data_IF_059396670469
#
_entry.id   IF_059396670469
#
_cell.length_a   1.000
_cell.length_b   1.000
_cell.length_c   1.000
_cell.angle_alpha   90.00
_cell.angle_beta   90.00
_cell.angle_gamma   90.00
#
_symmetry.space_group_name_H-M   'P 1'
#
loop_
_entity.id
_entity.type
_entity.pdbx_description
1 polymer ?
#
# COMPACT_ATOMS: atom_id res chain seq x y z
N UNK A 1 4.98 15.29 -0.55
CA UNK A 1 4.20 14.46 0.21
C UNK A 1 2.88 13.99 -0.73
N UNK A 2 2.42 12.93 -0.31
CA UNK A 2 1.49 12.53 -1.31
C UNK A 2 0.60 11.43 -0.43
N UNK A 3 -0.95 12.06 -0.38
CA UNK A 3 -1.89 10.94 0.16
C UNK A 3 -2.76 10.36 -0.86
N UNK A 4 -3.20 8.81 -0.39
CA UNK A 4 -3.42 7.69 -1.17
C UNK A 4 -4.29 7.27 -0.56
N UNK A 5 -5.57 6.80 -0.53
CA UNK A 5 -6.51 5.73 -0.25
C UNK A 5 -6.12 4.84 -1.67
N UNK A 6 -5.58 3.79 -0.63
CA UNK A 6 -5.61 2.24 -1.67
C UNK A 6 -6.06 1.04 -1.24
N UNK A 7 -6.79 0.19 -2.26
CA UNK A 7 -7.25 -1.33 -1.52
C UNK A 7 -6.26 -2.11 -1.98
N UNK A 8 -5.41 -3.64 -1.55
CA UNK A 8 -4.90 -4.41 -1.86
C UNK A 8 -5.09 -5.63 -0.97
N UNK A 9 -4.80 -6.84 -1.32
CA UNK A 9 -5.25 -8.15 -1.23
C UNK A 9 -3.98 -8.35 -0.11
N UNK A 10 -5.24 -9.05 1.29
CA UNK A 10 -5.29 -8.82 2.88
C UNK A 10 -3.61 -10.06 3.12
N UNK A 11 -3.36 -10.64 1.48
CA UNK A 11 -2.01 -11.67 1.48
C UNK A 11 -0.87 -10.92 1.44
N UNK A 12 -0.90 -9.80 1.30
CA UNK A 12 0.35 -8.47 0.37
C UNK A 12 0.15 -8.19 2.08
N UNK A 13 1.74 -7.64 2.60
CA UNK A 13 2.25 -7.01 4.06
C UNK A 13 1.85 -5.53 3.11
N UNK A 14 0.79 -4.30 4.31
CA UNK A 14 1.45 -3.07 3.58
C UNK A 14 2.67 -2.49 3.28
N UNK A 15 3.97 -3.01 4.04
CA UNK A 15 4.88 -2.51 4.09
C UNK A 15 5.50 -2.80 2.43
N UNK A 16 5.18 -4.05 1.79
CA UNK A 16 5.62 -4.13 0.56
C UNK A 16 4.93 -3.57 -0.23
N UNK A 17 3.81 -3.34 -0.36
CA UNK A 17 2.83 -2.36 -0.95
C UNK A 17 3.12 -1.59 -1.18
N UNK A 18 3.76 -0.53 0.15
CA UNK A 18 4.36 0.64 0.14
C UNK A 18 5.66 0.65 -0.57
N UNK A 19 6.34 -0.20 -0.49
CA UNK A 19 7.83 -0.17 -0.55
C UNK A 19 7.71 -0.42 -2.41
N UNK A 20 7.29 -0.93 -2.73
CA UNK A 20 6.64 -0.88 -4.82
C UNK A 20 5.95 0.18 -4.92
N UNK A 21 5.12 0.83 -4.57
CA UNK A 21 4.53 2.18 -4.58
C UNK A 21 6.09 3.10 -4.83
N UNK A 22 6.38 3.41 -3.82
CA UNK A 22 7.60 4.55 -3.67
C UNK A 22 8.90 4.26 -4.40
N UNK A 23 9.07 3.14 -4.67
CA UNK A 23 10.09 2.44 -5.21
C UNK A 23 10.06 2.76 -7.27
N UNK A 24 8.77 2.19 -7.82
CA UNK A 24 8.53 1.90 -9.11
C UNK A 24 8.16 3.58 -9.26
N UNK A 25 7.48 4.50 -8.66
CA UNK A 25 7.34 5.89 -9.30
C UNK A 25 8.22 6.65 -8.58
N UNK A 26 9.41 6.60 -8.01
CA UNK A 26 10.59 7.12 -7.83
C UNK A 26 11.29 7.01 -8.71
N UNK A 27 11.52 5.36 -9.04
CA UNK A 27 12.32 5.26 -10.56
C UNK A 27 11.65 6.12 -11.48
N UNK A 28 10.32 5.83 -12.17
CA UNK A 28 9.94 6.50 -13.50
C UNK A 28 10.18 7.27 -13.69
N UNK A 29 9.74 8.58 -12.51
CA UNK A 29 9.59 9.96 -12.21
C UNK A 29 10.87 9.92 -12.37
N UNK A 30 12.26 9.64 -12.05
CA UNK A 30 13.46 9.98 -11.78
C UNK A 30 14.22 9.92 -13.53
N UNK A 31 13.51 9.13 -14.50
CA UNK A 31 13.92 8.56 -15.60
C UNK A 31 13.16 9.86 -16.58
N UNK A 32 11.91 9.99 -16.30
CA UNK A 32 11.62 11.14 -17.31
C UNK A 32 12.05 12.86 -16.60
N UNK A 33 12.71 12.75 -15.45
CA UNK A 33 13.30 13.96 -15.00
C UNK A 33 14.53 13.56 -14.35
N UNK A 34 15.63 13.52 -15.27
CA UNK A 34 16.88 13.37 -15.54
C UNK A 34 17.74 14.62 -15.06
N UNK A 35 17.27 16.12 -15.29
CA UNK A 35 17.92 17.14 -14.11
C UNK A 35 17.59 17.17 -12.76
N UNK A 36 16.20 16.83 -12.66
CA UNK A 36 16.15 16.59 -11.17
C UNK A 36 16.92 15.62 -10.22
N UNK A 37 17.03 14.49 -10.90
CA UNK A 37 17.98 13.11 -10.72
C UNK A 37 19.38 13.62 -10.22
N UNK A 38 19.87 14.59 -10.99
CA UNK A 38 21.24 15.47 -11.30
C UNK A 38 21.50 15.90 -9.96
N UNK A 39 20.28 17.27 -10.23
CA UNK A 39 20.90 18.60 -9.06
C UNK A 39 20.10 18.65 -7.91
N UNK A 40 19.10 17.41 -7.58
CA UNK A 40 18.55 17.65 -6.58
C UNK A 40 18.31 16.68 -5.70
N UNK A 41 17.63 16.38 -4.50
CA UNK A 41 16.88 15.57 -3.51
C UNK A 41 18.22 14.41 -3.28
N UNK A 42 19.32 14.52 -2.42
CA UNK A 42 20.33 13.77 -2.07
C UNK A 42 20.67 12.90 -2.71
N UNK A 43 21.23 12.89 -4.11
CA UNK A 43 21.45 12.00 -5.52
C UNK A 43 20.68 11.22 -5.81
N UNK A 44 19.54 11.83 -5.99
CA UNK A 44 17.90 11.30 -6.75
C UNK A 44 17.19 10.09 -5.64
N UNK A 45 16.81 10.74 -4.59
CA UNK A 45 15.80 10.54 -3.66
C UNK A 45 14.59 10.86 -3.82
N UNK A 46 13.64 10.68 -4.66
CA UNK A 46 12.72 11.17 -4.79
C UNK A 46 11.87 11.17 -3.10
N UNK A 47 11.95 10.03 -2.52
CA UNK A 47 10.94 10.18 -1.50
C UNK A 47 11.38 10.06 0.10
N UNK A 48 10.96 10.33 0.76
CA UNK A 48 11.54 10.25 1.97
C UNK A 48 11.40 8.95 2.55
N UNK A 49 13.07 8.48 3.59
CA UNK A 49 12.71 6.71 3.86
C UNK A 49 10.98 6.25 4.61
N UNK A 50 11.05 7.21 5.46
CA UNK A 50 9.42 7.36 6.64
C UNK A 50 7.86 7.17 5.75
N UNK A 51 7.07 6.74 5.84
CA UNK A 51 5.91 6.62 5.69
C UNK A 51 4.91 6.69 6.64
N UNK A 52 3.45 7.14 6.81
CA UNK A 52 2.52 6.93 7.60
C UNK A 52 1.38 6.18 6.56
N UNK A 53 0.25 5.22 7.44
CA UNK A 53 -0.09 4.47 6.96
C UNK A 53 -1.45 3.88 8.12
N UNK A 54 -2.56 4.48 7.72
CA UNK A 54 -3.96 4.18 8.71
C UNK A 54 -5.08 3.09 7.76
N UNK A 55 -5.92 1.92 8.29
CA UNK A 55 -7.21 1.66 8.34
C UNK A 55 -7.74 2.52 7.98
N UNK A 56 -8.70 2.49 6.90
CA UNK A 56 -10.52 2.69 6.74
C UNK A 56 -11.09 2.15 7.24
N UNK A 57 -11.66 1.60 8.10
CA UNK A 57 -12.50 0.45 8.39
C UNK A 57 -14.14 1.14 9.08
N UNK A 58 -15.03 1.01 7.92
CA UNK A 58 -16.44 0.84 8.50
C UNK A 58 -16.51 -0.62 8.76
N UNK A 59 -16.22 -0.89 9.63
CA UNK A 59 -16.75 -2.45 10.45
C UNK A 59 -17.99 -2.67 11.13
N UNK A 60 -19.06 -2.64 10.33
CA UNK A 60 -20.38 -3.13 10.70
C UNK A 60 -20.25 -4.58 11.34
N UNK A 61 -21.04 -4.51 12.51
CA UNK A 61 -22.10 -5.80 12.93
C UNK A 61 -22.13 -6.92 11.81
N UNK A 62 -22.49 -7.09 11.36
CA UNK A 62 -23.32 -7.32 10.02
C UNK A 62 -21.63 -8.12 9.21
N UNK A 63 -21.07 -7.24 9.29
CA UNK A 63 -19.96 -8.13 8.24
C UNK A 63 -18.75 -9.08 8.52
N UNK A 64 -18.76 -8.41 10.13
CA UNK A 64 -18.04 -9.36 10.71
C UNK A 64 -19.04 -10.81 11.29
N UNK A 65 -19.65 -10.87 11.48
CA UNK A 65 -20.84 -12.05 11.73
C UNK A 65 -20.90 -13.25 10.47
N UNK A 66 -21.01 -12.02 9.04
CA UNK A 66 -21.27 -12.61 8.06
C UNK A 66 -19.89 -13.67 7.33
N UNK A 67 -18.64 -12.50 8.00
CA UNK A 67 -17.24 -13.32 7.69
C UNK A 67 -17.03 -14.61 8.76
N UNK A 68 -17.37 -14.73 9.68
CA UNK A 68 -17.55 -15.84 10.46
C UNK A 68 -18.23 -16.86 10.49
N UNK A 69 -19.74 -16.81 9.99
CA UNK A 69 -20.48 -17.65 9.20
C UNK A 69 -19.88 -18.54 8.10
N UNK A 70 -19.22 -17.55 7.06
CA UNK A 70 -18.98 -18.07 5.36
C UNK A 70 -17.99 -18.65 5.81
N UNK A 71 -16.86 -18.27 7.18
CA UNK A 71 -15.48 -19.32 7.38
C UNK A 71 -15.96 -21.00 7.84
N UNK A 72 -17.11 -20.90 9.33
CA UNK A 72 -17.27 -21.90 9.44
C UNK A 72 -17.97 -22.69 7.84
N UNK A 73 -19.19 -22.14 7.60
CA UNK A 73 -19.72 -23.11 6.48
C UNK A 73 -18.81 -23.59 5.39
N UNK A 74 -17.42 -22.70 5.07
CA UNK A 74 -16.53 -23.60 4.38
C UNK A 74 -15.64 -25.02 4.95
N UNK A 75 -15.58 -25.09 6.32
CA UNK A 75 -14.91 -25.59 7.06
C UNK A 75 -15.36 -26.88 7.32
N UNK A 76 -16.86 -27.18 7.21
CA UNK A 76 -17.67 -28.44 7.36
C UNK A 76 -18.13 -28.93 5.94
N UNK A 77 -17.74 -28.12 4.90
CA UNK A 77 -17.81 -28.51 3.24
C UNK A 77 -16.33 -29.73 3.27
N UNK A 78 -15.46 -29.34 3.41
CA UNK A 78 -14.12 -29.77 3.57
C UNK A 78 -14.12 -31.14 3.67
#
# INVERSE_FOLDING_TARGET
HVHMLISFPPRKSAVDVIKALKGRSAFLFLQTHPEIRQKQYWGGHLWSSSYYLGSLGNMSKDVVERYVNDQKYNAYKK
#
